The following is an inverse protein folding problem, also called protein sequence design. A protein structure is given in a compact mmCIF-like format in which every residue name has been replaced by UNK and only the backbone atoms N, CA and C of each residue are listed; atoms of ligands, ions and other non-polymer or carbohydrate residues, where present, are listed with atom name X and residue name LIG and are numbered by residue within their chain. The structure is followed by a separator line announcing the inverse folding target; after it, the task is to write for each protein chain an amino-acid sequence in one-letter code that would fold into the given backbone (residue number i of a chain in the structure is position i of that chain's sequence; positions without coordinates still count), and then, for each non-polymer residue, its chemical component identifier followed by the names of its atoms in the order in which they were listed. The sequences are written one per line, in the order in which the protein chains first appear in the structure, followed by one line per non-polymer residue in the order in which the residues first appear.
data_IF_929401600439
#
_entry.id   IF_929401600439
#
_cell.length_a   1.000
_cell.length_b   1.000
_cell.length_c   1.000
_cell.angle_alpha   90.00
_cell.angle_beta   90.00
_cell.angle_gamma   90.00
#
_symmetry.space_group_name_H-M   'P 1'
#
loop_
_entity.id
_entity.type
_entity.pdbx_description
1 polymer ?
#
# COMPACT_ATOMS: atom_id res chain seq x y z
N UNK A 1 -11.94 3.42 -4.74
CA UNK A 1 -11.76 1.76 -4.61
C UNK A 1 -12.60 1.18 -5.11
N UNK A 2 -13.40 1.90 -6.52
CA UNK A 2 -13.89 1.12 -7.02
C UNK A 2 -13.75 0.44 -8.27
N UNK A 3 -12.24 0.48 -8.96
CA UNK A 3 -11.27 -0.15 -9.67
C UNK A 3 -11.47 -1.27 -9.15
N UNK A 4 -10.45 -1.52 -8.35
CA UNK A 4 -9.95 -2.93 -7.76
C UNK A 4 -10.91 -4.06 -7.41
N UNK A 5 -12.11 -3.74 -7.01
CA UNK A 5 -13.23 -4.34 -6.56
C UNK A 5 -13.96 -4.84 -7.88
N UNK A 6 -13.92 -4.17 -9.26
CA UNK A 6 -14.25 -4.87 -10.55
C UNK A 6 -13.38 -5.72 -11.29
N UNK A 7 -11.94 -6.08 -10.65
CA UNK A 7 -11.15 -6.94 -11.25
C UNK A 7 -11.28 -8.26 -10.53
N UNK A 8 -10.83 -8.30 -8.90
CA UNK A 8 -11.10 -9.65 -8.37
C UNK A 8 -11.93 -8.94 -7.20
N UNK A 9 -12.62 -10.28 -6.42
CA UNK A 9 -12.95 -10.45 -4.71
C UNK A 9 -11.61 -11.03 -4.04
N UNK A 10 -11.07 -11.34 -4.20
CA UNK A 10 -9.39 -11.63 -3.68
C UNK A 10 -7.94 -10.75 -3.78
N UNK A 11 -7.60 -10.13 -2.89
CA UNK A 11 -6.47 -9.69 -3.14
C UNK A 11 -5.30 -9.68 -2.27
N UNK A 12 -4.23 -9.72 -2.93
CA UNK A 12 -2.79 -10.04 -2.26
C UNK A 12 -1.93 -9.14 -2.08
N UNK A 13 -1.57 -7.74 -1.10
CA UNK A 13 -0.55 -6.83 -0.86
C UNK A 13 0.39 -7.20 -0.58
N UNK A 14 1.80 -6.24 -0.76
CA UNK A 14 2.76 -7.12 -0.67
C UNK A 14 3.52 -5.40 0.14
N UNK A 15 4.23 -5.65 1.56
CA UNK A 15 4.89 -4.41 2.06
C UNK A 15 6.25 -4.76 2.57
N UNK A 16 7.17 -4.05 2.52
CA UNK A 16 8.35 -3.92 2.65
C UNK A 16 8.55 -3.30 3.82
N UNK A 17 7.03 -2.95 5.24
CA UNK A 17 7.20 -2.78 6.46
C UNK A 17 6.63 -3.74 7.39
N UNK A 18 7.39 -4.60 8.18
CA UNK A 18 7.56 -5.14 9.22
C UNK A 18 6.54 -4.52 10.40
N UNK A 19 6.46 -3.51 10.95
CA UNK A 19 5.63 -2.65 12.05
C UNK A 19 4.21 -2.88 11.31
N UNK A 20 3.93 -1.88 9.86
CA UNK A 20 2.50 -2.18 9.22
C UNK A 20 1.75 -3.78 9.64
N UNK A 21 2.64 -4.93 9.22
CA UNK A 21 2.18 -6.00 9.92
C UNK A 21 1.89 -6.46 11.42
N UNK A 22 2.84 -5.23 12.29
CA UNK A 22 2.67 -5.44 14.03
C UNK A 22 1.54 -4.50 13.83
N UNK A 23 1.44 -3.69 13.24
CA UNK A 23 0.01 -3.16 13.60
C UNK A 23 -0.95 -3.30 13.08
N UNK A 24 -1.12 -4.04 11.97
CA UNK A 24 -2.52 -4.94 12.06
C UNK A 24 -2.86 -5.93 12.50
N UNK A 25 -1.76 -6.48 13.09
CA UNK A 25 -2.12 -7.64 14.13
C UNK A 25 -2.37 -7.85 15.62
N UNK A 26 -1.97 -6.32 16.46
CA UNK A 26 -2.38 -5.60 17.37
C UNK A 26 -2.56 -4.11 17.01
N UNK A 27 -3.45 -3.88 16.44
CA UNK A 27 -4.19 -2.13 16.73
C UNK A 27 -4.26 -1.25 17.95
N UNK A 28 -4.34 -2.26 19.07
CA UNK A 28 -4.69 -1.73 20.14
C UNK A 28 -3.22 -1.19 20.84
N UNK A 29 -1.92 -2.00 20.17
CA UNK A 29 -0.13 -1.18 20.65
C UNK A 29 -0.11 0.06 20.08
N UNK A 30 -0.89 0.43 19.02
CA UNK A 30 -0.72 1.61 18.26
C UNK A 30 -1.60 2.73 17.74
N UNK A 31 -2.56 3.26 19.00
CA UNK A 31 -3.38 3.91 18.81
C UNK A 31 -2.81 5.69 18.00
N UNK A 32 -2.04 5.98 18.31
CA UNK A 32 -1.74 6.80 17.04
C UNK A 32 -2.11 6.80 15.78
N UNK A 33 -2.09 5.41 14.85
CA UNK A 33 -2.36 4.77 14.12
C UNK A 33 -3.97 4.60 14.12
N UNK A 34 -4.91 4.64 14.64
CA UNK A 34 -6.51 4.31 14.55
C UNK A 34 -6.91 4.08 13.61
N UNK A 35 -6.90 5.88 13.22
CA UNK A 35 -8.13 6.17 12.28
C UNK A 35 -6.96 5.20 10.39
N UNK A 36 -6.36 5.16 10.51
CA UNK A 36 -5.29 4.28 9.72
C UNK A 36 -5.79 2.99 9.47
N UNK A 37 -6.00 2.55 10.43
CA UNK A 37 -6.42 1.11 11.04
C UNK A 37 -7.31 0.54 10.61
N UNK A 38 -8.07 1.41 11.37
CA UNK A 38 -9.72 1.51 10.70
C UNK A 38 -9.83 1.08 9.52
N UNK A 39 -9.29 2.33 8.77
CA UNK A 39 -9.85 1.89 7.28
C UNK A 39 -9.22 0.72 6.68
N UNK A 40 -7.86 0.98 7.11
CA UNK A 40 -7.58 -1.03 6.59
C UNK A 40 -8.18 -1.92 6.94
N UNK A 41 -8.67 -1.95 7.88
CA UNK A 41 -10.39 -3.16 8.70
C UNK A 41 -10.97 -2.73 7.48
N UNK A 42 -11.78 -1.98 7.38
CA UNK A 42 -13.02 -1.61 6.22
C UNK A 42 -12.71 -2.20 5.24
N UNK A 43 -11.31 -2.17 4.54
CA UNK A 43 -10.94 -2.35 3.26
C UNK A 43 -10.80 -3.95 3.58
N UNK A 44 -10.60 -4.89 4.12
CA UNK A 44 -10.54 -6.17 4.73
C UNK A 44 -11.95 -6.56 4.62
N UNK A 45 -12.78 -5.79 5.29
CA UNK A 45 -14.38 -6.38 4.93
C UNK A 45 -14.77 -6.49 3.69
N UNK A 46 -14.34 -5.43 2.80
CA UNK A 46 -14.77 -5.40 1.35
C UNK A 46 -14.28 -6.94 0.90
N UNK A 47 -13.11 -7.38 1.05
CA UNK A 47 -12.98 -8.53 0.08
C UNK A 47 -13.43 -9.65 0.60
N UNK A 48 -13.42 -10.94 -0.28
CA UNK A 48 -14.11 -12.29 0.37
C UNK A 48 -12.10 -12.63 0.80
N UNK A 49 -11.40 -12.44 0.40
CA UNK A 49 -10.01 -13.05 0.47
C UNK A 49 -9.30 -11.65 0.55
N UNK A 50 -8.89 -11.40 1.44
CA UNK A 50 -7.84 -10.53 1.95
C UNK A 50 -6.17 -10.79 2.53
N UNK A 51 -5.03 -10.02 2.29
CA UNK A 51 -3.88 -10.62 2.64
C UNK A 51 -2.85 -9.63 2.49
N UNK A 52 -2.33 -8.75 3.34
CA UNK A 52 -0.81 -7.97 3.73
C UNK A 52 0.11 -9.14 3.95
N UNK A 53 1.07 -8.83 3.21
CA UNK A 53 2.57 -9.94 3.59
C UNK A 53 3.39 -8.97 3.47
N UNK A 54 4.15 -9.50 4.55
CA UNK A 54 6.02 -9.14 4.15
C UNK A 54 6.65 -9.19 2.96
N UNK A 55 7.16 -8.46 2.56
CA UNK A 55 8.31 -9.11 1.34
C UNK A 55 8.89 -7.96 1.56
N UNK A 56 10.76 -8.79 1.61
CA UNK A 56 11.95 -7.77 1.89
C UNK A 56 11.83 -6.77 0.96
N UNK A 57 12.34 -5.26 0.91
CA UNK A 57 12.97 -4.60 0.38
C UNK A 57 13.38 -4.68 -1.09
N UNK A 58 14.47 -5.49 -1.10
CA UNK A 58 15.05 -5.82 -2.47
C UNK A 58 13.84 -6.43 -3.55
N UNK A 59 12.91 -6.96 -3.01
CA UNK A 59 11.68 -7.36 -3.79
C UNK A 59 10.43 -6.68 -3.68
N UNK A 60 10.63 -5.46 -3.78
CA UNK A 60 9.66 -4.10 -3.25
C UNK A 60 10.24 -2.94 -4.07
N UNK A 61 11.46 -2.88 -4.96
CA UNK A 61 11.78 -1.98 -5.20
C UNK A 61 11.11 -1.06 -6.17
N UNK A 62 9.74 -1.23 -7.03
CA UNK A 62 8.64 -0.41 -7.73
C UNK A 62 8.03 0.56 -6.65
N UNK A 63 7.71 -0.22 -5.65
CA UNK A 63 6.84 0.62 -4.81
C UNK A 63 7.96 1.70 -3.78
N UNK A 64 9.18 1.29 -3.68
CA UNK A 64 10.49 2.03 -2.41
C UNK A 64 10.63 3.02 -3.69
N UNK A 65 10.53 2.76 -4.89
CA UNK A 65 10.86 3.71 -5.92
C UNK A 65 10.04 4.94 -6.20
N UNK A 66 8.54 4.81 -6.12
CA UNK A 66 7.23 5.42 -6.24
C UNK A 66 7.45 6.57 -5.11
N UNK A 67 7.23 5.44 -3.34
CA UNK A 67 7.39 6.14 -2.43
C UNK A 67 8.75 7.33 -2.39
N UNK A 68 9.85 7.08 -2.49
CA UNK A 68 10.91 8.07 -2.55
C UNK A 68 10.58 8.90 -3.79
N UNK A 69 10.45 8.86 -4.79
CA UNK A 69 9.49 9.94 -6.03
C UNK A 69 8.51 10.66 -5.39
N UNK A 70 7.66 10.48 -4.65
CA UNK A 70 6.70 11.12 -3.98
C UNK A 70 7.02 12.22 -2.98
N UNK A 71 7.92 11.64 -2.03
CA UNK A 71 8.94 12.49 -1.40
C UNK A 71 9.46 13.60 -1.80
N UNK A 72 9.97 13.96 -3.33
CA UNK A 72 10.45 14.88 -3.48
C UNK A 72 9.19 15.83 -4.27
N UNK A 73 8.66 15.39 -4.13
CA UNK A 73 7.54 16.63 -4.25
C UNK A 73 7.33 17.58 -2.94
N UNK A 74 7.22 18.63 -3.15
CA UNK A 74 6.58 19.85 -2.37
C UNK A 74 5.03 19.59 -1.91
N UNK A 75 4.40 18.98 -2.63
CA UNK A 75 3.00 19.32 -2.31
C UNK A 75 2.64 17.76 -1.80
N UNK A 76 2.09 17.60 -1.27
CA UNK A 76 1.33 16.23 -1.12
C UNK A 76 0.59 15.26 -2.50
N UNK A 77 0.50 14.45 -2.62
CA UNK A 77 0.96 13.65 -3.91
C UNK A 77 -0.16 12.45 -3.70
N UNK A 78 -1.11 12.87 -4.00
CA UNK A 78 -2.55 11.57 -3.87
C UNK A 78 -2.45 10.84 -5.63
N UNK A 79 -2.29 10.07 -5.95
CA UNK A 79 -2.83 9.25 -7.36
C UNK A 79 -2.90 7.88 -7.26
N UNK A 80 -4.18 7.73 -7.80
CA UNK A 80 -4.83 6.28 -7.93
C UNK A 80 -4.90 6.10 -9.43
N UNK A 81 -4.13 4.64 -9.73
CA UNK A 81 -4.13 4.33 -10.95
C UNK A 81 -3.62 2.81 -11.50
N UNK A 82 -3.73 2.34 -12.25
CA UNK A 82 -3.37 1.07 -12.53
C UNK A 82 -2.30 0.89 -13.15
N UNK A 83 -1.18 2.39 -13.53
CA UNK A 83 -0.16 2.74 -14.29
C UNK A 83 0.91 3.78 -13.54
N UNK A 84 1.98 3.58 -14.05
CA UNK A 84 2.78 4.76 -13.68
C UNK A 84 2.16 5.99 -14.47
N UNK A 85 1.90 7.51 -13.99
CA UNK A 85 2.10 8.46 -14.64
C UNK A 85 3.09 9.11 -15.08
N UNK A 86 2.97 9.32 -16.51
CA UNK A 86 4.32 9.59 -17.49
C UNK A 86 5.14 11.09 -17.74
N UNK A 87 4.62 11.64 -16.42
CA UNK A 87 5.46 12.65 -15.89
C UNK A 87 6.23 12.51 -14.60
N UNK A 88 6.24 11.16 -14.14
CA UNK A 88 6.95 10.18 -13.00
C UNK A 88 8.37 9.85 -13.84
N UNK A 89 9.84 10.39 -13.27
CA UNK A 89 10.33 9.18 -13.97
C UNK A 89 10.47 7.84 -13.87
N UNK A 90 11.39 7.04 -14.69
CA UNK A 90 10.96 5.86 -14.87
C UNK A 90 11.35 4.84 -13.60
N UNK A 91 10.78 4.14 -13.32
CA UNK A 91 11.55 3.30 -12.03
C UNK A 91 12.81 2.10 -12.52
N UNK A 92 13.54 1.68 -11.33
CA UNK A 92 14.28 0.78 -12.08
C UNK A 92 13.77 -0.64 -12.78
N UNK A 93 14.53 -1.08 -13.55
CA UNK A 93 14.15 -2.38 -14.67
C UNK A 93 14.29 -3.45 -13.37
N UNK A 94 13.49 -4.32 -13.94
CA UNK A 94 14.04 -5.70 -12.65
C UNK A 94 14.65 -6.53 -13.43
#
# INVERSE_FOLDING_TARGET
MENMLQHSSCQSFGTDCKELIAMIKEPHEWPRFATELEKIETLQICFSDFKITHVPRVRNQFSDFLAKTARTFRRELLFIGCSIPVWLPRPPQA
#
